data_IF_694655579875
#
_entry.id   IF_694655579875
#
_cell.length_a   1.000
_cell.length_b   1.000
_cell.length_c   1.000
_cell.angle_alpha   90.00
_cell.angle_beta   90.00
_cell.angle_gamma   90.00
#
_symmetry.space_group_name_H-M   'P 1'
#
loop_
_entity.id
_entity.type
_entity.pdbx_description
1 polymer ?
#
# COMPACT_ATOMS: atom_id res chain seq x y z
N UNK A 1 10.17 24.21 -0.06
CA UNK A 1 9.75 24.46 1.25
C UNK A 1 10.55 24.77 2.33
N UNK A 2 10.79 25.51 3.49
CA UNK A 2 11.86 25.98 4.15
C UNK A 2 12.32 24.62 5.17
N UNK A 3 13.37 24.19 5.23
CA UNK A 3 13.83 23.14 5.92
C UNK A 3 13.94 23.57 7.24
N UNK A 4 14.03 24.43 7.65
CA UNK A 4 14.28 25.04 9.17
C UNK A 4 12.90 25.92 9.70
N UNK A 5 11.95 25.92 8.75
CA UNK A 5 10.74 25.59 9.53
C UNK A 5 9.84 24.80 10.63
N UNK A 6 10.26 23.56 10.14
CA UNK A 6 9.97 22.45 10.67
C UNK A 6 10.78 21.93 11.66
N UNK A 7 11.69 22.68 12.01
CA UNK A 7 13.36 21.65 12.88
C UNK A 7 13.03 22.00 14.14
N UNK A 8 12.99 21.24 15.49
CA UNK A 8 12.66 20.71 16.47
C UNK A 8 11.29 20.90 16.85
N UNK A 9 10.47 20.89 16.31
CA UNK A 9 8.97 20.75 16.72
C UNK A 9 9.15 19.94 17.71
N UNK A 10 9.33 18.62 17.88
CA UNK A 10 9.08 17.55 18.83
C UNK A 10 9.96 17.62 19.87
N UNK A 11 10.72 18.89 19.97
CA UNK A 11 11.72 18.92 21.10
C UNK A 11 11.14 20.30 21.76
N UNK A 12 10.58 20.80 21.78
CA UNK A 12 9.60 21.77 21.51
C UNK A 12 7.78 20.95 22.17
N UNK A 13 7.91 20.15 22.12
CA UNK A 13 6.32 20.01 22.48
C UNK A 13 6.24 19.33 24.01
N UNK A 14 5.16 19.87 24.68
CA UNK A 14 4.86 19.95 25.69
C UNK A 14 4.66 18.16 26.28
N UNK A 15 4.30 17.26 25.26
CA UNK A 15 4.83 15.66 25.80
C UNK A 15 5.94 14.99 25.96
N UNK A 16 5.69 13.88 27.00
CA UNK A 16 6.44 13.29 27.30
C UNK A 16 7.36 12.98 25.59
N UNK A 17 8.55 12.58 25.95
CA UNK A 17 9.60 12.44 24.61
C UNK A 17 9.29 10.89 24.64
N UNK A 18 8.64 10.83 23.20
CA UNK A 18 8.97 9.41 22.15
C UNK A 18 10.44 8.81 22.02
N UNK A 19 9.98 7.26 22.44
CA UNK A 19 11.39 6.66 21.70
C UNK A 19 11.31 6.44 20.69
N UNK A 20 10.53 6.76 19.80
CA UNK A 20 10.54 6.98 17.97
C UNK A 20 10.37 7.74 18.09
N UNK A 21 11.55 8.81 17.46
CA UNK A 21 11.59 10.31 16.99
C UNK A 21 11.50 9.77 15.56
N UNK A 22 10.41 10.68 14.66
CA UNK A 22 10.11 10.73 13.17
C UNK A 22 11.21 11.19 12.88
N UNK A 23 11.57 11.05 11.51
CA UNK A 23 12.10 11.08 10.37
C UNK A 23 11.73 12.25 9.18
N UNK A 24 12.10 13.63 9.33
CA UNK A 24 11.56 13.92 7.87
C UNK A 24 12.52 13.70 6.90
N UNK A 25 11.68 13.69 5.68
CA UNK A 25 12.37 12.70 4.39
C UNK A 25 11.79 14.30 3.57
N UNK A 26 12.88 14.38 2.76
CA UNK A 26 12.65 14.93 1.26
C UNK A 26 12.31 14.57 0.35
N UNK A 27 11.80 15.39 -0.85
CA UNK A 27 11.06 14.52 -1.95
C UNK A 27 11.69 13.64 -2.77
N UNK A 28 13.10 13.76 -2.64
CA UNK A 28 13.80 12.81 -3.43
C UNK A 28 14.32 11.56 -2.58
N UNK A 29 14.22 11.35 -1.29
CA UNK A 29 14.38 10.63 -0.28
C UNK A 29 14.11 9.01 -1.10
N UNK A 30 15.04 8.41 -0.95
CA UNK A 30 14.95 7.23 -1.30
C UNK A 30 14.25 5.83 -0.35
N UNK A 31 13.19 5.80 -0.27
CA UNK A 31 12.96 4.32 0.46
C UNK A 31 13.80 3.22 0.50
N UNK A 32 13.60 2.77 1.43
CA UNK A 32 14.36 1.28 1.47
C UNK A 32 13.47 -0.16 1.50
N UNK A 33 12.72 -0.39 0.88
CA UNK A 33 11.81 -1.80 0.74
C UNK A 33 12.72 -2.41 0.50
N UNK A 34 12.41 -3.58 1.24
CA UNK A 34 13.40 -4.88 1.80
C UNK A 34 12.47 -6.03 1.29
N UNK A 35 11.21 -6.43 0.53
CA UNK A 35 10.50 -7.61 0.14
C UNK A 35 11.35 -8.44 -0.44
N UNK A 36 12.06 -9.36 -0.34
CA UNK A 36 12.32 -10.77 -0.73
C UNK A 36 12.76 -11.96 -0.05
N UNK A 37 12.78 -12.94 -1.36
CA UNK A 37 12.95 -14.30 -0.24
C UNK A 37 13.94 -15.06 0.65
N UNK A 38 14.78 -13.57 1.25
CA UNK A 38 15.63 -13.78 2.11
C UNK A 38 15.42 -13.08 3.62
N UNK A 39 13.90 -12.57 3.63
CA UNK A 39 14.05 -11.97 5.01
C UNK A 39 12.55 -13.07 5.04
N UNK A 40 12.86 -12.85 6.74
CA UNK A 40 12.01 -13.79 7.45
C UNK A 40 10.50 -13.40 7.46
N UNK A 41 10.16 -12.06 6.68
CA UNK A 41 8.61 -11.90 6.64
C UNK A 41 8.06 -12.13 5.19
N UNK A 42 9.13 -12.72 4.31
CA UNK A 42 9.05 -13.04 2.60
C UNK A 42 6.99 -13.59 2.91
N UNK A 43 6.60 -12.62 1.90
CA UNK A 43 5.02 -12.96 1.44
C UNK A 43 4.20 -12.76 2.37
N UNK A 44 4.84 -12.31 3.76
CA UNK A 44 3.62 -12.79 4.73
C UNK A 44 2.94 -11.08 4.33
N UNK A 45 2.89 -10.07 4.07
CA UNK A 45 1.78 -9.09 3.56
C UNK A 45 0.66 -9.52 2.64
N UNK A 46 1.88 -10.12 1.63
CA UNK A 46 1.15 -10.55 0.37
C UNK A 46 -0.35 -11.73 0.67
N UNK A 47 0.43 -12.20 1.50
CA UNK A 47 -0.88 -13.42 2.26
C UNK A 47 -2.02 -12.91 2.70
N UNK A 48 -2.37 -11.67 3.61
CA UNK A 48 -3.31 -11.30 3.93
C UNK A 48 -3.66 -9.83 3.70
N UNK A 49 -4.02 -9.62 2.60
CA UNK A 49 -4.05 -8.65 1.62
C UNK A 49 -5.50 -7.51 2.54
N UNK A 50 -5.26 -5.76 2.58
CA UNK A 50 -6.08 -5.45 2.55
C UNK A 50 -5.78 -3.63 1.83
N UNK A 51 -5.45 -4.36 0.26
CA UNK A 51 -4.99 -2.87 -0.52
C UNK A 51 -6.29 -2.47 -1.08
N UNK A 52 -6.32 -0.65 -0.76
CA UNK A 52 -7.37 0.21 -1.53
C UNK A 52 -6.45 0.44 -2.74
N UNK A 53 -7.55 0.71 -3.68
CA UNK A 53 -6.82 1.25 -5.44
C UNK A 53 -7.58 2.08 -6.09
N UNK A 54 -6.42 2.73 -6.08
CA UNK A 54 -6.58 3.95 -7.02
C UNK A 54 -7.06 3.86 -7.90
N UNK A 55 -8.10 5.34 -8.96
CA UNK A 55 -8.02 4.64 -9.95
C UNK A 55 -6.51 4.88 -11.38
N UNK A 56 -5.43 4.95 -10.70
CA UNK A 56 -3.72 5.16 -11.37
C UNK A 56 -3.51 3.47 -10.75
N UNK A 57 -4.04 3.16 -10.05
CA UNK A 57 -3.68 1.40 -9.88
C UNK A 57 -4.37 0.56 -11.23
N UNK A 58 -5.43 1.16 -11.32
CA UNK A 58 -6.54 -0.02 -11.89
C UNK A 58 -5.77 0.97 -13.45
N UNK A 59 -5.39 1.83 -13.86
CA UNK A 59 -4.70 2.09 -15.21
C UNK A 59 -3.50 1.40 -14.84
N UNK A 60 -2.87 0.96 -14.21
CA UNK A 60 -2.01 0.12 -14.60
C UNK A 60 -2.03 -1.41 -14.57
N UNK A 61 -2.82 -1.96 -13.69
CA UNK A 61 -3.18 -3.06 -13.47
C UNK A 61 -3.89 -3.93 -14.79
N UNK A 62 -4.79 -3.08 -15.60
CA UNK A 62 -5.72 -3.64 -17.02
C UNK A 62 -4.58 -3.75 -17.79
N UNK A 63 -3.54 -2.81 -17.57
CA UNK A 63 -2.82 -2.69 -19.10
C UNK A 63 -1.72 -3.67 -18.84
N UNK A 64 -0.89 -3.69 -17.66
CA UNK A 64 -0.29 -5.65 -16.98
C UNK A 64 -0.81 -6.38 -17.26
N UNK A 65 -2.34 -6.57 -17.08
CA UNK A 65 -2.90 -7.62 -17.17
C UNK A 65 -3.51 -8.07 -18.57
N UNK A 66 -3.53 -7.20 -19.89
CA UNK A 66 -4.18 -7.03 -20.76
C UNK A 66 -5.48 -6.95 -20.96
N UNK A 67 -6.06 -6.39 -20.10
CA UNK A 67 -7.72 -6.65 -20.21
C UNK A 67 -8.68 -4.91 -20.31
N UNK A 68 -9.45 -4.77 -20.38
CA UNK A 68 -10.36 -3.97 -20.14
C UNK A 68 -10.55 -3.31 -18.75
N UNK A 69 -10.99 -2.08 -18.32
CA UNK A 69 -11.18 -1.65 -16.51
C UNK A 69 -12.42 -1.98 -16.43
N UNK A 70 -13.23 -2.60 -16.64
CA UNK A 70 -14.58 -3.12 -16.46
C UNK A 70 -14.46 -4.68 -16.10
N UNK A 71 -13.58 -5.29 -17.01
CA UNK A 71 -13.47 -6.84 -16.42
C UNK A 71 -12.22 -7.03 -15.50
N UNK A 72 -11.58 -5.86 -15.16
CA UNK A 72 -10.58 -5.78 -14.10
C UNK A 72 -11.21 -5.46 -12.69
N UNK A 73 -11.95 -4.30 -12.31
CA UNK A 73 -12.88 -4.65 -11.46
C UNK A 73 -13.78 -5.39 -11.28
N UNK A 74 -14.76 -6.27 -12.10
CA UNK A 74 -15.41 -7.55 -11.68
C UNK A 74 -14.43 -8.52 -11.45
N UNK A 75 -13.17 -8.82 -12.00
CA UNK A 75 -12.72 -10.09 -11.51
C UNK A 75 -11.62 -9.72 -10.27
N UNK A 76 -11.12 -8.67 -10.07
CA UNK A 76 -9.79 -8.47 -9.22
C UNK A 76 -10.05 -7.65 -8.07
N UNK A 77 -11.57 -6.79 -7.96
CA UNK A 77 -11.75 -5.82 -7.07
C UNK A 77 -13.13 -5.87 -6.16
N UNK A 78 -13.04 -5.63 -4.88
CA UNK A 78 -14.30 -5.89 -4.06
C UNK A 78 -14.99 -4.17 -3.85
N UNK A 79 -16.01 -3.56 -3.74
CA UNK A 79 -15.71 -2.13 -3.60
C UNK A 79 -16.24 -2.03 -1.43
N UNK A 80 -15.44 -1.26 -1.46
CA UNK A 80 -15.62 -1.15 0.54
C UNK A 80 -16.18 0.15 0.90
N UNK A 81 -16.62 0.67 1.77
CA UNK A 81 -16.57 1.89 2.34
C UNK A 81 -15.59 2.24 2.83
N UNK A 82 -14.62 3.94 2.42
CA UNK A 82 -13.37 4.06 2.71
C UNK A 82 -13.57 5.03 4.01
N UNK A 83 -14.56 6.26 4.45
CA UNK A 83 -14.67 7.01 5.29
C UNK A 83 -16.08 6.34 5.87
N UNK A 84 -16.18 7.37 7.03
CA UNK A 84 -17.40 7.28 7.96
C UNK A 84 -18.51 7.65 7.24
N UNK A 85 -18.26 8.61 6.13
CA UNK A 85 -19.53 9.39 5.22
C UNK A 85 -19.98 8.54 3.88
N UNK A 86 -19.57 7.56 3.87
CA UNK A 86 -19.60 6.30 2.87
C UNK A 86 -19.14 6.37 1.68
N UNK A 87 -17.97 6.99 1.55
CA UNK A 87 -17.34 7.33 0.23
C UNK A 87 -16.92 5.76 -0.17
N UNK A 88 -17.68 5.77 -1.77
CA UNK A 88 -16.75 4.03 -2.17
C UNK A 88 -15.74 4.42 -2.67
N UNK A 89 -14.96 3.19 -1.55
CA UNK A 89 -13.82 2.89 -2.53
C UNK A 89 -13.32 1.26 -3.27
N UNK A 90 -12.63 1.28 -3.40
CA UNK A 90 -12.36 -0.28 -4.33
C UNK A 90 -11.08 -1.23 -3.93
N UNK A 91 -11.29 -1.80 -3.85
CA UNK A 91 -9.48 -2.80 -3.34
C UNK A 91 -9.57 -4.26 -3.63
N UNK A 92 -8.68 -4.96 -3.87
CA UNK A 92 -7.70 -5.68 -4.24
C UNK A 92 -9.21 -6.80 -3.59
N UNK A 93 -9.71 -7.85 -4.51
CA UNK A 93 -10.14 -8.96 -4.01
C UNK A 93 -9.25 -10.53 -3.86
N UNK A 94 -9.52 -10.44 -2.20
CA UNK A 94 -8.51 -11.82 -2.18
C UNK A 94 -8.82 -12.72 -2.94
N UNK A 95 -8.04 -14.15 -3.00
CA UNK A 95 -8.41 -15.28 -3.93
C UNK A 95 -9.58 -15.81 -2.47
N UNK A 96 -10.85 -17.16 -3.09
CA UNK A 96 -11.70 -17.18 -2.78
C UNK A 96 -11.56 -18.06 -1.60
N UNK A 97 -12.05 -18.03 0.01
CA UNK A 97 -11.78 -19.20 0.58
C UNK A 97 -10.86 -17.85 1.62
N UNK A 98 -9.84 -17.31 1.14
CA UNK A 98 -8.82 -16.75 2.03
C UNK A 98 -8.79 -15.31 2.00
N UNK A 99 -7.55 -14.87 2.54
CA UNK A 99 -6.99 -13.66 2.46
C UNK A 99 -5.55 -12.98 1.62
N UNK A 100 -5.23 -13.96 0.56
CA UNK A 100 -4.02 -13.83 -0.10
C UNK A 100 -4.23 -13.16 -1.44
N UNK A 101 -3.48 -12.21 -1.45
CA UNK A 101 -3.19 -11.45 -2.94
C UNK A 101 -3.81 -12.65 -4.13
N UNK A 102 -4.52 -12.28 -5.16
CA UNK A 102 -4.48 -13.18 -6.32
C UNK A 102 -3.00 -13.28 -7.05
N UNK A 103 -2.39 -12.63 -6.89
CA UNK A 103 -1.15 -12.14 -8.12
C UNK A 103 0.24 -12.53 -7.10
N UNK A 104 0.07 -12.97 -5.72
CA UNK A 104 1.15 -13.89 -5.39
C UNK A 104 1.31 -14.94 -5.77
N UNK A 105 2.71 -15.30 -5.86
CA UNK A 105 3.19 -16.57 -6.04
C UNK A 105 4.05 -16.97 -5.28
N UNK A 106 5.13 -17.82 -5.48
CA UNK A 106 6.14 -18.46 -4.12
C UNK A 106 7.97 -17.47 -4.72
N UNK A 107 7.84 -16.77 -6.06
CA UNK A 107 8.67 -15.75 -6.32
C UNK A 107 8.23 -14.51 -6.36
N UNK A 108 7.02 -14.41 -5.65
CA UNK A 108 6.51 -12.79 -5.09
C UNK A 108 5.50 -12.07 -5.69
N UNK A 109 5.69 -10.99 -6.41
CA UNK A 109 4.66 -10.56 -6.67
C UNK A 109 4.24 -10.84 -8.34
N UNK A 110 3.39 -11.19 -9.04
CA UNK A 110 3.10 -11.68 -10.11
C UNK A 110 2.70 -10.09 -11.28
N UNK A 111 2.56 -9.48 -11.11
CA UNK A 111 2.13 -8.40 -11.66
C UNK A 111 3.22 -6.77 -11.09
N UNK A 112 4.26 -7.21 -10.40
CA UNK A 112 5.68 -6.08 -10.41
C UNK A 112 7.00 -6.78 -10.15
#
# INVERSE_FOLDING_TARGET
>A
MNENEFKDLIDDSPFAGSPVKPVMLEENASLKFRCHRNVKCWNACCSNIDIPLTPYDVLRLKKRLDMSSGDFLKQYSIPFEMDKDGMPGIKLNPVEGGTACQFMTPEGCGVY
#
